data_IF_923675072713
#
_entry.id   IF_923675072713
#
_cell.length_a   1.000
_cell.length_b   1.000
_cell.length_c   1.000
_cell.angle_alpha   90.00
_cell.angle_beta   90.00
_cell.angle_gamma   90.00
#
_symmetry.space_group_name_H-M   'P 1'
#
loop_
_entity.id
_entity.type
_entity.pdbx_description
1 polymer ?
#
# COMPACT_ATOMS: atom_id res chain seq x y z
N UNK A 1 -23.76 40.73 18.10
CA UNK A 1 -23.92 40.32 16.47
C UNK A 1 -24.44 38.62 16.23
N UNK A 2 -25.84 39.17 15.65
CA UNK A 2 -27.00 37.57 14.90
C UNK A 2 -25.54 36.79 14.52
N UNK A 3 -26.58 35.87 14.00
CA UNK A 3 -25.50 35.06 12.68
C UNK A 3 -25.71 35.49 11.45
N UNK A 4 -26.66 36.17 11.32
CA UNK A 4 -26.97 36.81 9.98
C UNK A 4 -26.07 38.22 9.90
N UNK A 5 -25.75 38.60 11.06
CA UNK A 5 -24.60 39.91 10.72
C UNK A 5 -23.06 39.28 10.45
N UNK A 6 -23.41 38.27 10.85
CA UNK A 6 -22.02 37.64 10.36
C UNK A 6 -21.70 36.88 9.24
N UNK A 7 -22.24 37.03 8.96
CA UNK A 7 -22.66 36.71 7.28
C UNK A 7 -22.29 37.03 6.23
N UNK A 8 -20.83 36.67 5.76
CA UNK A 8 -19.94 37.86 4.69
C UNK A 8 -20.38 37.22 3.55
N UNK A 9 -21.51 36.54 3.02
CA UNK A 9 -22.35 36.46 1.34
C UNK A 9 -23.50 36.18 2.13
N UNK A 10 -24.22 36.47 0.46
CA UNK A 10 -25.73 36.34 0.69
C UNK A 10 -26.46 35.13 1.01
N UNK A 11 -25.77 33.96 0.67
CA UNK A 11 -25.61 32.32 0.80
C UNK A 11 -25.17 31.96 2.12
N UNK A 12 -24.54 32.93 2.78
CA UNK A 12 -23.55 32.27 3.64
C UNK A 12 -22.27 31.31 3.33
N UNK A 13 -22.57 31.00 2.20
CA UNK A 13 -21.15 30.15 1.78
C UNK A 13 -20.61 30.65 0.39
N UNK A 14 -19.34 31.02 0.75
CA UNK A 14 -17.97 31.96 0.18
C UNK A 14 -17.83 31.07 -1.34
N UNK A 15 -18.35 29.55 -1.49
CA UNK A 15 -18.23 29.11 -2.69
C UNK A 15 -18.99 29.23 -3.72
N UNK A 16 -20.55 30.25 -3.36
CA UNK A 16 -21.47 30.78 -4.06
C UNK A 16 -20.92 31.76 -4.77
N UNK A 17 -19.86 32.58 -4.50
CA UNK A 17 -19.49 33.90 -4.82
C UNK A 17 -19.19 33.44 -6.62
N UNK A 18 -19.13 34.75 -7.53
CA UNK A 18 -19.27 34.35 -9.06
C UNK A 18 -17.66 33.49 -9.34
N UNK A 19 -16.57 34.29 -8.92
CA UNK A 19 -15.07 34.17 -8.85
C UNK A 19 -14.62 33.11 -7.85
N UNK A 20 -15.23 32.49 -6.85
CA UNK A 20 -14.79 31.83 -6.24
C UNK A 20 -13.61 30.58 -6.59
N UNK A 21 -12.76 30.53 -5.97
CA UNK A 21 -11.78 29.06 -6.28
C UNK A 21 -11.40 28.70 -4.77
N UNK A 22 -12.09 27.31 -4.88
CA UNK A 22 -12.17 26.28 -3.67
C UNK A 22 -10.85 26.28 -3.58
N UNK A 23 -10.83 25.63 -2.19
CA UNK A 23 -9.11 25.28 -1.85
C UNK A 23 -8.79 23.61 -3.04
N UNK A 24 -9.84 23.14 -3.14
CA UNK A 24 -9.91 22.05 -3.91
C UNK A 24 -9.58 22.30 -5.46
N UNK A 25 -9.63 23.47 -6.21
CA UNK A 25 -9.20 23.96 -7.32
C UNK A 25 -8.05 24.24 -7.36
N UNK A 26 -7.81 24.71 -6.38
CA UNK A 26 -5.96 25.42 -6.48
C UNK A 26 -5.14 23.97 -6.21
N UNK A 27 -5.54 22.89 -5.11
CA UNK A 27 -4.51 21.79 -5.06
C UNK A 27 -4.48 21.17 -6.19
N UNK A 28 -5.86 21.10 -7.04
CA UNK A 28 -5.76 20.29 -8.41
C UNK A 28 -4.99 21.03 -9.14
N UNK A 29 -4.53 22.32 -9.11
CA UNK A 29 -3.70 23.69 -9.99
C UNK A 29 -2.35 22.84 -9.97
N UNK A 30 -2.23 22.91 -8.52
CA UNK A 30 -0.98 22.94 -8.07
C UNK A 30 -0.47 21.21 -8.54
N UNK A 31 -1.09 20.26 -8.21
CA UNK A 31 -0.95 18.90 -8.69
C UNK A 31 -0.23 18.57 -10.20
N UNK A 32 -1.58 19.79 -10.78
CA UNK A 32 -1.21 19.68 -12.07
C UNK A 32 0.30 20.38 -12.96
N UNK A 33 1.10 21.65 -11.63
CA UNK A 33 1.88 22.14 -12.42
C UNK A 33 3.16 21.49 -11.63
N UNK A 34 2.68 20.41 -10.65
CA UNK A 34 3.69 19.11 -10.30
C UNK A 34 4.06 18.43 -11.41
N UNK A 35 3.05 17.71 -11.49
CA UNK A 35 2.74 16.85 -12.60
C UNK A 35 3.74 17.09 -13.90
N UNK A 36 3.65 18.52 -14.36
CA UNK A 36 4.03 19.00 -15.62
C UNK A 36 5.84 18.66 -15.43
N UNK A 37 6.45 19.46 -14.43
CA UNK A 37 7.61 19.71 -13.73
C UNK A 37 8.62 18.28 -13.61
N UNK A 38 7.70 17.54 -12.90
CA UNK A 38 8.31 16.14 -12.96
C UNK A 38 8.44 14.61 -14.36
N UNK A 39 7.97 15.29 -15.24
CA UNK A 39 7.67 14.76 -16.66
C UNK A 39 9.26 14.60 -16.89
N UNK A 40 10.18 15.80 -16.65
CA UNK A 40 11.93 15.78 -16.95
C UNK A 40 12.62 14.87 -15.95
N UNK A 41 12.40 14.69 -14.79
CA UNK A 41 12.75 13.87 -14.01
C UNK A 41 13.48 12.16 -14.52
N UNK A 42 14.39 12.00 -14.65
CA UNK A 42 14.99 11.03 -14.74
C UNK A 42 14.87 9.66 -13.93
N UNK A 43 14.87 8.52 -14.48
CA UNK A 43 14.02 7.48 -13.66
C UNK A 43 15.15 7.29 -12.40
N UNK A 44 16.29 6.93 -12.20
CA UNK A 44 17.15 7.17 -11.03
C UNK A 44 16.53 8.09 -9.78
N UNK A 45 16.96 9.16 -10.38
CA UNK A 45 16.66 10.50 -9.35
C UNK A 45 15.30 10.13 -8.79
N UNK A 46 14.42 9.93 -9.85
CA UNK A 46 12.62 9.34 -9.35
C UNK A 46 12.95 8.25 -8.17
N UNK A 47 13.72 6.96 -8.62
CA UNK A 47 13.62 5.82 -7.79
C UNK A 47 14.02 6.32 -6.23
N UNK A 48 15.30 7.19 -5.86
CA UNK A 48 16.20 7.25 -5.00
C UNK A 48 15.11 8.81 -4.09
N UNK A 49 14.27 9.71 -4.99
CA UNK A 49 12.83 9.88 -4.12
C UNK A 49 11.88 9.05 -3.41
N UNK A 50 11.91 8.33 -4.68
CA UNK A 50 10.57 7.35 -3.85
C UNK A 50 11.57 6.47 -2.34
N UNK A 51 12.50 6.13 -2.63
CA UNK A 51 13.27 5.55 -0.89
C UNK A 51 13.10 6.63 -0.05
N UNK A 52 13.58 8.11 -0.90
CA UNK A 52 13.88 9.24 0.71
C UNK A 52 12.22 9.30 1.09
N UNK A 53 10.96 9.58 0.15
CA UNK A 53 9.71 10.07 0.91
C UNK A 53 8.98 8.35 1.78
N UNK A 54 9.08 7.59 1.04
CA UNK A 54 8.93 6.57 1.72
C UNK A 54 9.59 5.87 3.32
N UNK A 55 10.70 6.47 2.90
CA UNK A 55 11.36 6.20 3.89
C UNK A 55 11.96 4.73 4.37
N UNK A 56 11.43 3.69 3.49
CA UNK A 56 11.77 2.61 3.16
C UNK A 56 13.18 2.01 3.38
N UNK A 57 13.46 1.25 4.08
CA UNK A 57 15.40 0.94 4.44
C UNK A 57 15.80 -0.11 3.90
N UNK A 58 17.16 -0.21 3.56
CA UNK A 58 17.85 -1.16 3.06
C UNK A 58 17.48 -2.41 4.12
N UNK A 59 17.07 -3.24 2.96
CA UNK A 59 17.26 -4.87 4.07
C UNK A 59 18.34 -5.26 4.95
N UNK A 60 17.53 -5.55 6.35
CA UNK A 60 18.56 -6.00 7.38
C UNK A 60 18.79 -7.69 6.95
N UNK A 61 18.50 -8.33 8.22
CA UNK A 61 18.92 -9.76 8.33
C UNK A 61 17.39 -10.56 7.52
N UNK A 62 18.32 -11.92 6.85
CA UNK A 62 17.02 -12.60 6.41
C UNK A 62 15.88 -12.87 7.22
N UNK A 63 15.02 -12.68 6.71
CA UNK A 63 13.33 -12.39 7.53
C UNK A 63 13.55 -14.43 7.79
N UNK A 64 12.75 -14.85 8.73
CA UNK A 64 12.88 -16.26 9.28
C UNK A 64 11.12 -16.32 9.47
N UNK A 65 10.40 -17.94 8.93
CA UNK A 65 8.90 -18.11 9.44
C UNK A 65 9.22 -19.15 10.45
N UNK A 66 8.34 -18.96 11.17
CA UNK A 66 7.93 -19.88 12.29
C UNK A 66 6.02 -20.36 11.94
N UNK A 67 5.80 -21.88 11.65
CA UNK A 67 4.90 -22.58 11.15
C UNK A 67 4.15 -23.43 11.51
N UNK A 68 2.60 -23.34 11.91
CA UNK A 68 2.21 -24.84 12.67
C UNK A 68 1.46 -25.24 11.38
N UNK A 69 1.26 -25.95 11.43
CA UNK A 69 0.77 -26.71 10.36
C UNK A 69 -0.61 -26.81 10.82
N UNK A 70 -2.07 -26.59 9.88
CA UNK A 70 -3.23 -26.81 10.33
C UNK A 70 -4.24 -27.30 9.34
N UNK A 71 -3.33 -28.13 8.21
CA UNK A 71 -4.64 -28.60 7.29
C UNK A 71 -3.67 -29.78 6.33
N UNK A 72 -4.42 -30.61 5.53
CA UNK A 72 -3.91 -31.60 4.68
C UNK A 72 -4.75 -31.68 4.15
N UNK A 73 -5.50 -30.93 2.88
CA UNK A 73 -6.78 -30.83 1.88
C UNK A 73 -6.26 -31.28 0.64
N UNK A 74 -7.53 -31.70 -0.23
CA UNK A 74 -6.89 -31.97 -1.77
C UNK A 74 -5.75 -32.08 -2.10
N UNK A 75 -4.44 -32.38 -1.52
CA UNK A 75 -3.03 -32.78 -2.01
C UNK A 75 -1.88 -31.06 -1.85
N UNK A 76 -2.59 -30.68 -0.39
CA UNK A 76 -2.30 -29.41 -0.45
C UNK A 76 -1.94 -29.29 1.08
N UNK A 77 -0.68 -28.23 1.47
CA UNK A 77 -0.52 -28.13 2.84
C UNK A 77 -0.77 -27.07 3.47
N UNK A 78 -1.94 -26.70 4.35
CA UNK A 78 -2.14 -25.22 4.53
C UNK A 78 -1.09 -25.34 6.39
N UNK A 79 -0.61 -23.92 6.60
CA UNK A 79 0.42 -23.38 7.59
C UNK A 79 0.09 -21.87 7.93
N UNK A 80 0.09 -22.25 9.04
CA UNK A 80 -0.55 -20.79 9.68
C UNK A 80 1.38 -20.03 10.32
N UNK A 81 1.04 -19.15 10.23
CA UNK A 81 2.89 -18.60 11.04
C UNK A 81 3.03 -17.20 11.40
N UNK A 82 4.22 -16.74 11.49
CA UNK A 82 4.50 -15.76 11.47
C UNK A 82 5.77 -15.57 10.72
N UNK A 83 6.08 -14.48 10.46
CA UNK A 83 7.09 -13.74 9.63
C UNK A 83 8.04 -13.58 10.72
N UNK A 84 8.92 -13.33 11.02
CA UNK A 84 10.16 -12.80 11.75
C UNK A 84 10.72 -11.75 10.84
N UNK A 85 10.51 -10.17 10.72
CA UNK A 85 10.97 -9.28 9.98
C UNK A 85 12.40 -8.52 10.47
N UNK A 86 13.26 -8.19 9.98
CA UNK A 86 14.50 -7.77 10.17
C UNK A 86 14.77 -6.36 11.19
N UNK A 87 13.51 -5.94 11.60
CA UNK A 87 13.07 -5.06 12.33
C UNK A 87 12.78 -5.49 14.11
N UNK A 88 12.13 -6.93 14.02
CA UNK A 88 11.70 -7.58 14.74
C UNK A 88 10.05 -7.37 14.96
N UNK A 89 9.86 -6.82 14.19
CA UNK A 89 8.01 -7.03 13.79
C UNK A 89 7.98 -8.33 13.58
N UNK A 90 6.64 -8.66 13.61
CA UNK A 90 5.96 -9.71 12.89
C UNK A 90 4.86 -10.16 11.76
N UNK A 91 4.91 -10.75 10.97
CA UNK A 91 4.14 -10.30 9.63
C UNK A 91 2.99 -11.86 9.77
N UNK A 92 2.16 -11.22 10.54
CA UNK A 92 0.91 -12.81 10.13
C UNK A 92 1.12 -13.33 8.50
N UNK A 93 1.55 -14.80 8.00
CA UNK A 93 1.40 -15.37 6.77
C UNK A 93 0.72 -16.75 7.24
N UNK A 94 0.17 -16.66 5.54
CA UNK A 94 -0.46 -18.54 5.85
C UNK A 94 0.59 -19.13 4.41
N UNK A 95 0.76 -19.94 4.23
CA UNK A 95 1.44 -21.05 3.81
C UNK A 95 0.76 -22.18 3.28
N UNK A 96 0.67 -22.06 1.80
CA UNK A 96 0.01 -23.35 1.08
C UNK A 96 1.17 -23.65 0.10
N UNK A 97 1.46 -24.88 0.31
CA UNK A 97 2.18 -26.02 -0.26
C UNK A 97 1.57 -27.15 -0.84
N UNK A 98 1.64 -27.01 -2.39
CA UNK A 98 1.39 -28.42 -3.21
C UNK A 98 1.91 -29.68 -2.58
N UNK A 99 1.43 -30.96 -2.51
CA UNK A 99 2.13 -32.29 -2.30
C UNK A 99 3.03 -32.36 -3.58
N UNK A 100 2.92 -32.31 -4.65
CA UNK A 100 3.09 -32.44 -5.74
C UNK A 100 3.95 -31.22 -6.59
N UNK A 101 4.77 -30.04 -6.35
CA UNK A 101 4.75 -29.02 -6.74
C UNK A 101 5.17 -28.89 -8.22
N UNK A 102 4.47 -28.29 -9.04
CA UNK A 102 4.74 -27.53 -10.34
C UNK A 102 6.06 -26.93 -10.88
N UNK A 103 6.68 -26.91 -11.87
CA UNK A 103 8.17 -26.04 -12.12
C UNK A 103 7.34 -24.34 -12.07
N UNK A 104 7.70 -23.68 -11.71
CA UNK A 104 7.33 -22.25 -12.04
C UNK A 104 7.59 -21.38 -10.54
N UNK A 105 7.45 -20.27 -10.61
CA UNK A 105 7.43 -19.17 -9.66
C UNK A 105 6.32 -19.61 -8.73
N UNK A 106 6.55 -19.61 -7.28
CA UNK A 106 5.91 -19.16 -6.38
C UNK A 106 4.73 -17.79 -6.15
N UNK A 107 3.69 -17.82 -5.81
CA UNK A 107 2.88 -16.37 -5.59
C UNK A 107 3.05 -15.79 -3.77
N UNK A 108 3.17 -15.06 -3.93
CA UNK A 108 3.10 -13.60 -2.99
C UNK A 108 2.03 -13.34 -3.25
N UNK A 109 1.09 -13.27 -2.25
CA UNK A 109 -0.45 -12.74 -2.21
C UNK A 109 -0.71 -11.58 -0.86
N UNK A 110 -0.51 -10.37 -1.20
CA UNK A 110 -0.56 -9.30 -0.46
C UNK A 110 -2.08 -8.77 -0.36
N UNK A 111 -2.89 -8.47 0.56
CA UNK A 111 -3.76 -8.28 1.02
C UNK A 111 -4.80 -8.57 1.80
N UNK A 112 -5.86 -7.81 2.79
CA UNK A 112 -6.82 -8.07 3.47
C UNK A 112 -7.72 -8.95 3.44
N UNK A 113 -7.61 -10.11 3.74
CA UNK A 113 -8.47 -11.53 3.43
C UNK A 113 -8.33 -12.33 2.21
N UNK A 114 -7.28 -12.26 1.77
CA UNK A 114 -6.92 -12.66 0.22
C UNK A 114 -7.59 -14.20 0.25
N UNK A 115 -7.45 -14.85 1.46
CA UNK A 115 -7.76 -16.63 1.61
C UNK A 115 -9.77 -16.83 1.83
N UNK A 116 -10.39 -15.50 2.52
CA UNK A 116 -11.13 -15.86 2.59
C UNK A 116 -12.11 -15.61 1.84
N UNK A 117 -11.88 -14.47 0.60
CA UNK A 117 -12.71 -14.12 -0.56
C UNK A 117 -12.45 -14.86 -1.65
N UNK A 118 -12.08 -16.14 -1.12
CA UNK A 118 -11.80 -17.22 -2.74
C UNK A 118 -10.85 -17.06 -3.69
N UNK A 119 -9.92 -15.77 -3.58
CA UNK A 119 -8.91 -15.96 -4.80
C UNK A 119 -8.53 -16.86 -4.23
N UNK A 120 -8.62 -17.91 -5.63
CA UNK A 120 -8.20 -19.69 -6.01
C UNK A 120 -6.52 -19.17 -6.05
N UNK A 121 -6.24 -19.93 -5.11
CA UNK A 121 -4.87 -20.32 -4.96
C UNK A 121 -4.55 -21.46 -6.48
N UNK A 122 -3.65 -21.03 -7.26
CA UNK A 122 -3.38 -22.44 -8.20
C UNK A 122 -2.73 -23.17 -7.52
N UNK A 123 -3.78 -24.23 -7.25
CA UNK A 123 -3.13 -25.47 -6.74
C UNK A 123 -2.24 -26.41 -6.88
N UNK A 124 -1.01 -25.42 -7.84
CA UNK A 124 0.34 -26.37 -8.40
C UNK A 124 1.15 -25.49 -8.27
N UNK A 125 1.24 -23.97 -7.13
CA UNK A 125 2.61 -23.51 -6.72
C UNK A 125 2.02 -23.02 -5.57
N UNK A 126 3.60 -22.91 -4.92
CA UNK A 126 3.79 -22.72 -3.87
C UNK A 126 3.14 -21.24 -3.38
N UNK A 127 2.33 -20.80 -2.68
CA UNK A 127 1.96 -19.44 -2.18
C UNK A 127 1.88 -19.14 -0.36
N UNK A 128 2.39 -17.78 -0.93
CA UNK A 128 2.33 -17.44 0.84
C UNK A 128 1.54 -16.17 0.97
N UNK A 129 0.16 -15.93 1.54
CA UNK A 129 -0.08 -14.66 1.90
C UNK A 129 0.28 -14.16 2.91
N UNK A 130 0.33 -13.09 2.97
CA UNK A 130 0.60 -12.24 4.10
C UNK A 130 -0.52 -11.02 4.49
N UNK A 131 -0.63 -10.33 5.78
CA UNK A 131 -1.11 -9.33 5.89
C UNK A 131 -0.03 -8.49 6.51
N UNK A 132 0.12 -7.27 5.49
CA UNK A 132 1.12 -6.09 6.06
C UNK A 132 0.07 -5.59 7.08
N UNK A 133 1.41 -4.51 7.51
CA UNK A 133 0.82 -3.41 8.79
C UNK A 133 -0.74 -3.26 8.70
N UNK A 134 -1.57 -3.17 9.55
CA UNK A 134 -2.33 -2.69 9.42
C UNK A 134 -4.18 -3.63 8.13
N UNK A 135 -3.62 -4.56 7.77
CA UNK A 135 -4.22 -5.43 7.02
C UNK A 135 -4.71 -6.82 7.71
N UNK A 136 -5.61 -7.39 7.25
CA UNK A 136 -6.07 -9.14 7.34
C UNK A 136 -5.79 -9.07 9.37
N UNK A 137 -5.10 -10.00 9.55
CA UNK A 137 -4.57 -10.54 10.95
C UNK A 137 -3.60 -9.60 11.20
N UNK A 138 -3.12 -8.73 10.99
CA UNK A 138 -2.39 -7.81 11.23
C UNK A 138 -3.09 -6.37 11.54
N UNK A 139 -4.53 -6.56 11.02
CA UNK A 139 -5.48 -4.83 11.80
C UNK A 139 -5.54 -5.27 12.76
N UNK A 140 -5.56 -4.15 13.70
CA UNK A 140 -5.62 -3.99 15.10
C UNK A 140 -7.30 -4.07 15.78
N UNK A 141 -7.35 -5.05 16.85
CA UNK A 141 -9.13 -5.17 17.35
C UNK A 141 -9.76 -4.26 18.26
N UNK A 142 -9.53 -3.17 18.37
CA UNK A 142 -9.34 -1.55 18.58
C UNK A 142 -10.29 -1.10 17.05
N UNK A 143 -11.54 -0.50 17.83
CA UNK A 143 -12.19 0.21 16.35
C UNK A 143 -11.66 1.62 16.22
N UNK A 144 -12.44 1.94 14.82
CA UNK A 144 -11.88 2.75 14.11
C UNK A 144 -11.52 3.93 14.50
N UNK A 145 -10.43 5.06 14.74
CA UNK A 145 -10.17 5.87 15.73
C UNK A 145 -11.24 6.88 14.19
N UNK A 146 -12.24 7.76 15.10
CA UNK A 146 -13.05 8.65 14.78
C UNK A 146 -14.21 8.03 13.73
N UNK A 147 -14.26 6.94 13.51
CA UNK A 147 -14.97 6.32 12.85
C UNK A 147 -14.99 6.50 10.75
N UNK A 148 -14.99 7.43 11.03
CA UNK A 148 -14.71 8.18 9.33
C UNK A 148 -13.29 7.68 8.82
N UNK A 149 -11.87 7.59 9.53
CA UNK A 149 -10.74 7.83 9.31
C UNK A 149 -10.26 6.08 8.97
N UNK A 150 -10.89 5.07 9.82
CA UNK A 150 -10.65 3.58 9.49
C UNK A 150 -9.70 3.62 10.25
N UNK A 151 -8.91 2.11 10.64
CA UNK A 151 -8.13 1.89 11.64
C UNK A 151 -6.66 2.25 11.24
N UNK A 152 -6.65 1.98 10.18
CA UNK A 152 -4.54 2.45 9.19
C UNK A 152 -4.80 4.06 9.18
N UNK A 153 -5.82 4.71 9.70
CA UNK A 153 -5.34 6.39 9.91
C UNK A 153 -4.57 6.75 11.26
N UNK A 154 -4.76 5.80 12.09
CA UNK A 154 -4.22 6.02 13.57
C UNK A 154 -2.76 5.98 13.01
N UNK A 155 -2.34 4.81 13.06
CA UNK A 155 -0.87 3.97 12.35
C UNK A 155 -0.19 4.87 11.94
N UNK A 156 -1.00 5.60 10.26
CA UNK A 156 -0.11 6.01 9.53
C UNK A 156 -0.07 7.28 10.03
N UNK A 157 -0.83 8.12 11.31
CA UNK A 157 -0.37 9.77 11.90
C UNK A 157 0.88 8.81 12.62
N UNK A 158 1.17 7.87 13.48
CA UNK A 158 2.00 7.51 14.21
C UNK A 158 3.26 7.57 13.63
N UNK A 159 3.44 6.58 12.21
CA UNK A 159 4.19 6.40 11.15
C UNK A 159 4.68 8.31 10.79
N UNK A 160 3.89 9.12 10.40
CA UNK A 160 4.91 10.15 9.93
C UNK A 160 4.55 10.79 11.22
N UNK A 161 4.96 10.90 12.41
CA UNK A 161 5.21 11.32 13.22
C UNK A 161 6.30 10.92 13.57
N UNK A 162 6.98 9.61 13.49
CA UNK A 162 8.15 8.65 13.36
C UNK A 162 9.29 9.16 12.04
N UNK A 163 8.62 9.99 11.39
CA UNK A 163 9.32 10.34 10.15
C UNK A 163 8.98 8.76 9.21
N UNK A 164 8.69 8.17 8.56
CA UNK A 164 7.82 6.83 8.23
C UNK A 164 6.91 7.50 7.45
N UNK A 165 6.15 6.20 6.66
CA UNK A 165 4.94 6.21 5.62
C UNK A 165 4.61 4.64 5.97
N UNK A 166 3.31 4.82 6.00
CA UNK A 166 3.00 3.72 6.04
C UNK A 166 2.53 3.06 4.60
N UNK A 167 3.05 3.00 3.67
CA UNK A 167 2.96 2.74 2.24
C UNK A 167 4.39 2.35 2.10
N UNK A 168 5.30 2.90 3.07
CA UNK A 168 6.88 2.34 2.95
C UNK A 168 6.96 1.43 3.78
N UNK A 169 6.30 1.57 5.07
CA UNK A 169 6.60 0.01 6.04
C UNK A 169 6.11 -1.08 5.77
N UNK A 170 4.79 -0.77 4.51
CA UNK A 170 3.65 -2.10 4.43
C UNK A 170 4.58 -2.18 3.12
N UNK A 171 5.52 -1.71 2.14
CA UNK A 171 6.73 -1.86 1.34
C UNK A 171 7.45 -3.04 1.77
N UNK A 172 8.34 -2.36 2.83
CA UNK A 172 9.49 -2.87 3.52
C UNK A 172 9.15 -4.42 3.60
N UNK A 173 8.02 -4.66 4.46
CA UNK A 173 7.21 -5.81 4.61
C UNK A 173 6.54 -6.95 3.87
N UNK A 174 6.16 -6.67 2.97
CA UNK A 174 6.47 -7.23 1.43
C UNK A 174 7.69 -7.73 0.83
N UNK A 175 8.86 -6.36 0.65
CA UNK A 175 9.86 -7.25 0.20
C UNK A 175 10.88 -8.27 0.76
N UNK A 176 10.63 -8.12 2.64
CA UNK A 176 11.02 -9.43 3.31
C UNK A 176 10.34 -10.49 2.89
N UNK A 177 8.61 -10.65 3.15
CA UNK A 177 7.97 -11.29 2.74
C UNK A 177 8.45 -12.83 0.97
N UNK A 178 8.52 -11.65 0.23
CA UNK A 178 9.28 -12.43 -0.70
C UNK A 178 10.83 -12.79 -0.91
N UNK A 179 11.85 -12.31 0.12
CA UNK A 179 12.77 -13.08 0.75
C UNK A 179 12.59 -14.52 1.15
N UNK A 180 11.68 -14.92 1.78
CA UNK A 180 11.44 -16.03 2.88
C UNK A 180 11.13 -16.96 1.78
N UNK A 181 10.65 -16.34 0.42
CA UNK A 181 9.99 -18.17 -0.16
C UNK A 181 11.14 -18.61 -0.79
N UNK A 182 12.46 -17.80 -0.73
CA UNK A 182 13.91 -18.12 -1.72
C UNK A 182 13.76 -18.14 -3.14
N UNK A 183 12.87 -18.35 -3.89
CA UNK A 183 13.27 -17.79 -5.24
C UNK A 183 11.89 -16.23 -5.39
N UNK A 184 12.26 -15.57 -6.47
CA UNK A 184 11.39 -14.76 -6.74
C UNK A 184 9.94 -14.90 -7.14
N UNK A 185 8.75 -14.67 -6.42
CA UNK A 185 8.08 -14.90 -6.72
C UNK A 185 7.02 -13.91 -7.50
N UNK A 186 5.99 -14.85 -8.22
CA UNK A 186 4.75 -13.73 -8.75
C UNK A 186 4.00 -12.88 -7.51
N UNK A 187 3.88 -11.86 -7.51
CA UNK A 187 3.74 -10.78 -6.49
C UNK A 187 2.23 -10.01 -6.88
N UNK A 188 1.19 -10.95 -5.87
CA UNK A 188 -0.78 -10.03 -5.96
C UNK A 188 -0.68 -9.52 -5.54
N UNK A 189 -1.43 -8.15 -5.89
CA UNK A 189 -1.36 -7.45 -4.78
C UNK A 189 -3.14 -6.51 -5.15
N UNK A 190 -4.39 -6.53 -4.32
CA UNK A 190 -5.34 -5.18 -4.86
C UNK A 190 -5.78 -4.61 -3.80
N UNK A 191 -6.13 -3.45 -4.57
CA UNK A 191 -6.90 -2.11 -2.95
C UNK A 191 -5.57 -1.74 -2.92
N UNK A 192 -5.69 -1.29 -1.69
CA UNK A 192 -5.16 0.11 -1.17
C UNK A 192 -3.77 -0.57 -0.74
N UNK A 193 -3.47 -2.09 -0.37
CA UNK A 193 -2.08 -2.84 -0.21
C UNK A 193 -1.25 -2.64 -1.38
N UNK A 194 -1.71 -2.67 -2.65
CA UNK A 194 -1.29 -2.47 -4.08
C UNK A 194 -0.73 -1.16 -4.32
N UNK A 195 -0.58 -0.14 -3.65
CA UNK A 195 0.00 1.06 -3.67
C UNK A 195 1.80 0.54 -3.16
N UNK A 196 1.33 -0.10 -1.75
CA UNK A 196 2.49 -0.54 -1.33
C UNK A 196 3.41 -1.68 -1.89
N UNK A 197 2.46 -2.65 -2.55
CA UNK A 197 3.34 -3.67 -3.48
C UNK A 197 3.36 -2.60 -4.67
N UNK A 198 3.31 -1.82 -5.03
CA UNK A 198 3.91 -1.19 -6.67
C UNK A 198 5.37 -0.61 -5.95
N UNK A 199 5.65 -0.04 -5.16
CA UNK A 199 6.46 0.20 -4.62
C UNK A 199 7.70 -0.50 -4.39
N UNK A 200 7.29 -1.67 -3.66
CA UNK A 200 8.00 -2.89 -3.38
C UNK A 200 8.63 -3.28 -5.16
N UNK A 201 7.65 -3.48 -5.50
CA UNK A 201 7.97 -4.23 -6.81
C UNK A 201 8.80 -3.07 -7.86
N UNK A 202 8.90 -1.76 -7.91
CA UNK A 202 9.45 -0.46 -8.53
C UNK A 202 10.89 -0.18 -7.82
N UNK A 203 11.34 0.00 -6.35
CA UNK A 203 12.14 -0.44 -6.18
C UNK A 203 13.46 -1.38 -5.69
N UNK A 204 12.90 -2.74 -5.68
CA UNK A 204 13.27 -4.42 -5.92
C UNK A 204 12.86 -4.60 -6.96
N UNK A 205 12.76 -4.83 -8.06
CA UNK A 205 12.56 -5.48 -9.39
C UNK A 205 12.53 -7.15 -9.42
N UNK A 206 14.02 -7.08 -8.85
CA UNK A 206 14.57 -8.39 -8.89
C UNK A 206 13.81 -9.29 -7.87
N UNK A 207 13.66 -8.89 -6.55
CA UNK A 207 12.84 -9.53 -5.55
C UNK A 207 11.59 -10.58 -6.55
N UNK A 208 11.16 -10.46 -7.53
CA UNK A 208 9.82 -10.62 -8.39
C UNK A 208 9.74 -11.20 -9.56
N UNK A 209 9.54 -12.46 -9.77
CA UNK A 209 9.61 -12.89 -11.23
C UNK A 209 8.47 -12.08 -12.37
N UNK A 210 7.45 -11.98 -11.45
CA UNK A 210 6.58 -11.06 -11.92
C UNK A 210 5.36 -10.44 -11.38
N UNK A 211 4.28 -9.39 -11.63
CA UNK A 211 3.79 -8.56 -10.79
C UNK A 211 2.55 -8.38 -11.55
N UNK A 212 1.45 -8.61 -10.47
CA UNK A 212 -0.37 -8.62 -10.87
C UNK A 212 -0.41 -7.51 -9.48
N UNK A 213 -0.65 -6.25 -10.14
CA UNK A 213 -1.29 -5.38 -9.04
C UNK A 213 -2.30 -4.52 -9.96
N UNK A 214 -3.20 -4.30 -8.88
CA UNK A 214 -4.35 -3.25 -9.23
C UNK A 214 -4.43 -2.76 -8.12
N UNK A 215 -4.37 -1.75 -8.26
CA UNK A 215 -4.30 -0.21 -8.23
C UNK A 215 -5.87 0.03 -7.84
N UNK A 216 -5.95 0.62 -6.41
CA UNK A 216 -7.63 1.23 -6.12
C UNK A 216 -8.22 2.63 -6.99
N UNK A 217 -6.91 3.50 -7.31
CA UNK A 217 -7.26 4.25 -8.52
C UNK A 217 -6.05 4.60 -9.27
N UNK A 218 -6.03 5.53 -10.34
CA UNK A 218 -5.09 5.22 -11.26
C UNK A 218 -3.64 6.34 -10.92
N UNK A 219 -4.24 7.01 -10.19
CA UNK A 219 -2.90 8.01 -9.91
C UNK A 219 -3.38 8.82 -8.60
N UNK A 220 -2.02 9.55 -7.75
CA UNK A 220 -2.71 9.98 -6.68
C UNK A 220 -3.03 11.69 -7.35
N UNK A 221 -2.83 11.55 -8.45
CA UNK A 221 -3.52 13.06 -8.91
C UNK A 221 -4.77 12.97 -9.28
N UNK A 222 -5.07 11.75 -9.43
CA UNK A 222 -6.54 11.57 -9.94
C UNK A 222 -7.90 12.01 -8.91
N UNK A 223 -7.32 12.07 -7.71
CA UNK A 223 -8.17 12.13 -6.24
C UNK A 223 -8.18 13.03 -6.12
N UNK A 224 -7.86 14.51 -6.81
CA UNK A 224 -8.22 15.50 -7.05
C UNK A 224 -9.10 15.96 -7.92
N UNK A 225 -9.50 15.44 -8.84
CA UNK A 225 -10.87 15.18 -10.01
C UNK A 225 -12.36 15.23 -9.05
N UNK A 226 -12.12 14.87 -7.36
CA UNK A 226 -13.26 15.03 -7.03
C UNK A 226 -13.03 15.47 -5.39
N UNK A 227 -14.34 16.39 -5.19
CA UNK A 227 -14.16 17.36 -4.05
C UNK A 227 -14.05 16.36 -2.74
N UNK A 228 -14.68 15.31 -2.88
CA UNK A 228 -14.85 13.72 -1.58
C UNK A 228 -13.82 12.66 -1.98
N UNK A 229 -12.92 12.52 -1.67
CA UNK A 229 -11.88 12.02 -2.43
C UNK A 229 -12.04 10.36 -1.67
N UNK A 230 -13.13 9.95 -0.61
CA UNK A 230 -13.41 8.69 -0.04
C UNK A 230 -12.28 7.72 0.00
N UNK A 231 -11.17 8.01 0.29
CA UNK A 231 -9.93 7.19 0.84
C UNK A 231 -9.52 7.73 1.99
N UNK A 232 -8.49 7.20 2.14
CA UNK A 232 -7.92 7.47 3.32
C UNK A 232 -6.20 7.94 3.18
N UNK A 233 -6.25 9.09 3.98
CA UNK A 233 -5.22 9.44 3.61
C UNK A 233 -3.70 8.98 4.26
N UNK A 234 -3.87 7.48 4.96
CA UNK A 234 -2.85 6.66 5.10
C UNK A 234 -2.38 6.01 4.04
N UNK A 235 -3.00 6.02 3.40
CA UNK A 235 -1.94 5.16 1.53
C UNK A 235 -1.47 6.57 0.70
N UNK A 236 -1.48 7.93 1.60
CA UNK A 236 -0.69 8.62 0.84
C UNK A 236 1.07 8.29 1.17
N UNK A 237 1.60 9.25 0.30
CA UNK A 237 3.02 9.47 0.48
C UNK A 237 3.34 11.18 0.73
N UNK A 238 3.50 12.02 1.73
CA UNK A 238 3.69 13.17 1.48
C UNK A 238 4.46 13.73 0.93
N UNK A 239 4.25 14.51 -0.33
CA UNK A 239 5.48 15.32 -0.95
C UNK A 239 5.46 14.44 -2.65
N UNK A 240 4.79 13.25 -2.58
CA UNK A 240 5.39 12.29 -3.69
C UNK A 240 4.63 12.96 -5.16
N UNK A 241 3.86 13.56 -5.21
CA UNK A 241 3.63 14.42 -6.38
C UNK A 241 4.94 15.70 -6.73
N UNK A 242 5.37 16.20 -6.07
CA UNK A 242 6.84 16.73 -6.40
C UNK A 242 7.66 15.87 -7.01
N UNK A 243 7.98 14.84 -7.41
CA UNK A 243 8.91 13.79 -7.81
C UNK A 243 8.34 12.88 -8.92
N UNK A 244 6.93 12.07 -8.13
CA UNK A 244 6.33 11.23 -8.72
C UNK A 244 5.16 11.10 -8.14
N UNK A 245 4.15 9.98 -9.59
CA UNK A 245 2.99 9.37 -8.62
C UNK A 245 2.92 7.89 -8.82
N UNK A 246 1.55 7.22 -8.62
CA UNK A 246 1.48 5.93 -8.94
C UNK A 246 2.29 5.46 -10.37
N UNK A 247 1.73 6.12 -11.48
CA UNK A 247 1.81 5.61 -12.82
C UNK A 247 3.25 5.70 -13.20
N UNK A 248 4.16 6.96 -12.64
CA UNK A 248 5.57 6.85 -12.56
C UNK A 248 6.71 5.57 -12.70
N UNK A 249 5.70 4.38 -11.41
CA UNK A 249 6.38 3.63 -10.88
C UNK A 249 6.04 1.91 -11.60
N UNK A 250 5.07 2.08 -12.79
CA UNK A 250 4.57 1.00 -13.46
C UNK A 250 6.05 0.58 -14.66
N UNK A 251 6.56 -0.22 -14.56
CA UNK A 251 7.41 0.01 -15.68
C UNK A 251 6.93 -0.59 -16.79
#
# INVERSE_FOLDING_TARGET
>A
MTPVEAQVTESGCVLDLPDEISLHTLLAREADHLARARRTMDPASRLESVRYLTRIREAGKRPTGTWKELKHDGGQTHQKGLVQLSDGMQLPATRVTPTTPTNGPGHLIVGQGAWQRGLVTPAEHTTLWVDPLTMGDAQPNEGAWYGHFGHSARDAAWCFQLGHTLVGRQAEQIMEAARIMGEPPVLVAKGLVAIAALHAAALEPSLFADTRIELPFPSWRSLFDRANIGYQFAFLVPGALATYDLQDLVG
#
